data_IF_331034977775
#
_entry.id   IF_331034977775
#
_cell.length_a   1.000
_cell.length_b   1.000
_cell.length_c   1.000
_cell.angle_alpha   90.00
_cell.angle_beta   90.00
_cell.angle_gamma   90.00
#
_symmetry.space_group_name_H-M   'P 1'
#
loop_
_entity.id
_entity.type
_entity.pdbx_description
1 polymer ?
#
# COMPACT_ATOMS: atom_id res chain seq x y z
N UNK A 1 -9.49 25.29 4.92
CA UNK A 1 -8.10 25.67 5.57
C UNK A 1 -8.01 23.83 6.03
N UNK A 2 -6.42 23.85 5.57
CA UNK A 2 -5.82 22.41 6.30
C UNK A 2 -4.70 23.05 7.27
N UNK A 3 -5.26 22.47 8.58
CA UNK A 3 -4.49 22.47 9.85
C UNK A 3 -3.61 21.66 9.43
N UNK A 4 -2.11 22.29 9.61
CA UNK A 4 -1.10 21.57 9.77
C UNK A 4 -0.92 20.56 10.55
N UNK A 5 -0.89 19.22 9.69
CA UNK A 5 -1.07 18.04 10.27
C UNK A 5 -0.22 17.76 11.16
N UNK A 6 -0.61 17.53 12.47
CA UNK A 6 0.61 17.10 13.82
C UNK A 6 1.05 16.04 13.44
N UNK A 7 2.04 15.87 13.48
CA UNK A 7 3.38 14.71 13.56
C UNK A 7 3.04 13.26 13.07
N UNK A 8 2.90 13.21 11.27
CA UNK A 8 2.34 12.71 10.21
C UNK A 8 4.07 11.58 10.29
N UNK A 9 3.91 10.60 10.61
CA UNK A 9 5.31 9.98 11.06
C UNK A 9 5.82 9.07 9.29
N UNK A 10 7.32 9.28 8.92
CA UNK A 10 7.71 8.69 7.73
C UNK A 10 7.71 7.30 8.12
N UNK A 11 7.36 6.28 7.26
CA UNK A 11 7.97 5.13 7.14
C UNK A 11 8.78 4.21 6.23
N UNK A 12 10.00 3.97 6.63
CA UNK A 12 11.14 3.40 5.82
C UNK A 12 10.14 2.19 5.45
N UNK A 13 11.02 1.54 4.36
CA UNK A 13 10.80 0.47 3.57
C UNK A 13 10.35 -1.23 4.29
N UNK A 14 11.15 -0.92 5.55
CA UNK A 14 11.00 -1.92 5.88
C UNK A 14 9.24 -2.04 7.07
N UNK A 15 9.50 -0.82 7.51
CA UNK A 15 8.00 -0.29 8.32
C UNK A 15 6.66 -0.51 7.42
N UNK A 16 7.57 -0.30 5.98
CA UNK A 16 5.94 0.12 4.62
C UNK A 16 5.27 -1.63 4.30
N UNK A 17 6.73 -2.30 4.88
CA UNK A 17 6.57 -4.04 4.27
C UNK A 17 5.76 -4.56 4.82
N UNK A 18 5.89 -4.47 6.51
CA UNK A 18 5.14 -4.90 7.45
C UNK A 18 3.96 -4.85 7.57
N UNK A 19 3.88 -3.33 7.18
CA UNK A 19 2.16 -2.75 7.39
C UNK A 19 1.28 -3.64 6.03
N UNK A 20 1.73 -3.24 4.88
CA UNK A 20 1.18 -3.36 3.34
C UNK A 20 1.24 -5.11 2.86
N UNK A 21 2.31 -5.72 4.44
CA UNK A 21 2.06 -7.46 3.64
C UNK A 21 2.63 -7.04 2.37
N UNK A 22 3.30 -6.71 1.75
CA UNK A 22 3.36 -6.98 0.26
C UNK A 22 5.40 -7.01 0.66
N UNK A 23 5.80 -8.25 -0.37
CA UNK A 23 7.31 -8.30 -0.60
C UNK A 23 7.96 -6.70 -1.24
N UNK A 24 8.91 -6.32 -1.14
CA UNK A 24 9.85 -4.78 -1.53
C UNK A 24 10.13 -5.22 -2.97
N UNK A 25 10.11 -6.18 -3.69
CA UNK A 25 9.92 -6.13 -4.90
C UNK A 25 8.52 -5.77 -5.72
N UNK A 26 7.36 -5.97 -5.04
CA UNK A 26 6.21 -5.52 -5.61
C UNK A 26 5.77 -3.86 -5.10
N UNK A 27 6.41 -3.72 -4.27
CA UNK A 27 6.11 -2.15 -3.88
C UNK A 27 7.31 -1.63 -4.66
N UNK A 28 8.14 -1.79 -5.25
CA UNK A 28 9.08 -1.03 -6.40
C UNK A 28 7.91 -1.43 -7.79
N UNK A 29 7.58 -2.52 -7.46
CA UNK A 29 6.96 -2.08 -8.85
C UNK A 29 5.30 -1.96 -9.37
N UNK A 30 4.99 -1.39 -7.83
CA UNK A 30 3.75 -0.55 -7.82
C UNK A 30 3.82 0.98 -8.23
N UNK A 31 5.56 1.14 -7.76
CA UNK A 31 5.88 2.53 -7.43
C UNK A 31 6.30 3.23 -8.91
N UNK A 32 6.31 1.76 -10.17
CA UNK A 32 7.06 2.14 -11.42
C UNK A 32 5.90 2.82 -12.36
N UNK A 33 6.07 4.11 -13.03
CA UNK A 33 5.30 4.78 -13.22
C UNK A 33 5.66 4.14 -15.28
N UNK A 34 3.90 3.87 -15.49
CA UNK A 34 4.01 2.96 -16.35
C UNK A 34 4.28 1.51 -16.38
N UNK A 35 4.62 0.73 -15.67
CA UNK A 35 4.78 -0.40 -15.16
C UNK A 35 3.71 -1.44 -15.20
N UNK A 36 3.98 -2.50 -15.33
CA UNK A 36 2.37 -3.58 -15.09
C UNK A 36 1.48 -3.38 -14.07
N UNK A 37 2.32 -3.20 -12.66
CA UNK A 37 1.42 -2.97 -11.90
C UNK A 37 1.68 -1.60 -10.89
N UNK A 38 1.62 -0.96 -12.10
CA UNK A 38 1.20 0.84 -11.23
C UNK A 38 0.04 1.21 -10.82
N UNK A 39 0.26 1.39 -9.41
CA UNK A 39 -0.89 2.02 -8.85
C UNK A 39 -0.99 3.40 -8.92
N UNK A 40 -1.70 4.04 -9.02
CA UNK A 40 -1.64 5.57 -8.86
C UNK A 40 -2.27 5.87 -7.87
N UNK A 41 -3.14 4.72 -6.68
CA UNK A 41 -3.60 5.56 -5.43
C UNK A 41 -2.46 5.06 -4.46
N UNK A 42 -1.41 4.03 -4.63
CA UNK A 42 -0.25 3.81 -4.01
C UNK A 42 0.43 5.55 -3.09
N UNK A 43 0.66 4.77 -1.74
CA UNK A 43 1.61 5.87 -1.05
C UNK A 43 3.27 6.22 -2.10
N UNK A 44 2.92 7.62 -2.49
CA UNK A 44 3.78 8.27 -3.27
C UNK A 44 5.50 8.37 -1.96
N UNK A 45 6.77 7.73 -2.72
CA UNK A 45 7.82 8.25 -1.62
C UNK A 45 8.01 9.30 -1.49
N UNK A 46 8.32 9.36 -0.46
CA UNK A 46 9.68 11.29 0.14
C UNK A 46 10.77 10.92 0.24
N UNK A 47 11.67 11.68 -0.55
CA UNK A 47 12.80 11.39 -0.59
C UNK A 47 13.56 12.02 0.67
N UNK A 48 14.20 11.51 1.58
CA UNK A 48 15.01 11.80 3.32
C UNK A 48 16.48 11.89 2.63
N UNK A 49 16.91 11.65 1.45
CA UNK A 49 18.30 11.52 1.33
C UNK A 49 19.03 10.79 -0.05
N UNK A 50 20.00 10.54 -0.13
CA UNK A 50 20.75 10.17 -1.33
C UNK A 50 20.67 8.87 -2.14
N UNK A 51 20.01 8.11 -0.97
CA UNK A 51 19.92 6.62 -0.94
C UNK A 51 18.28 5.95 0.15
N UNK A 52 17.55 7.22 0.57
CA UNK A 52 16.77 7.20 1.33
C UNK A 52 15.50 8.11 0.77
N UNK A 53 14.62 6.98 0.93
CA UNK A 53 13.29 6.92 1.16
C UNK A 53 12.63 6.83 2.18
N UNK A 54 11.26 7.33 1.88
CA UNK A 54 9.93 7.01 3.40
C UNK A 54 8.91 7.01 2.51
N UNK A 55 7.97 7.32 3.61
CA UNK A 55 6.40 7.10 3.19
C UNK A 55 5.72 7.70 3.87
N UNK A 56 4.34 8.48 4.16
CA UNK A 56 3.97 8.84 5.00
C UNK A 56 2.95 8.08 5.86
N UNK A 57 2.60 7.44 7.05
CA UNK A 57 1.90 6.67 7.80
C UNK A 57 0.28 7.08 7.72
N UNK A 58 -0.13 8.15 7.30
CA UNK A 58 -1.68 8.63 6.59
C UNK A 58 -1.92 8.01 5.29
N UNK A 59 -1.30 7.99 4.64
CA UNK A 59 -1.11 7.69 3.01
C UNK A 59 -1.16 6.48 2.85
N UNK A 60 -0.49 5.43 3.51
CA UNK A 60 -0.10 4.00 3.78
C UNK A 60 -1.35 3.57 4.20
N UNK A 61 -2.16 3.92 5.31
CA UNK A 61 -3.48 3.92 5.90
C UNK A 61 -4.32 4.19 5.09
N UNK A 62 -4.53 5.38 4.31
CA UNK A 62 -5.64 5.67 3.61
C UNK A 62 -5.29 4.29 2.22
N UNK A 63 -4.50 4.13 1.69
CA UNK A 63 -4.13 3.04 1.07
C UNK A 63 -5.18 1.81 1.17
N UNK A 64 -4.45 1.15 2.49
CA UNK A 64 -4.81 0.10 3.12
C UNK A 64 -6.43 -0.04 3.51
N UNK A 65 -7.11 1.05 3.76
CA UNK A 65 -8.55 1.55 3.88
C UNK A 65 -9.26 1.51 2.35
N UNK A 66 -8.81 2.00 1.49
CA UNK A 66 -9.48 1.81 0.13
C UNK A 66 -9.09 -0.01 -0.10
N UNK A 67 -8.19 -0.61 0.13
CA UNK A 67 -8.00 -2.09 -0.55
C UNK A 67 -9.12 -2.61 0.39
N UNK A 68 -9.01 -2.95 1.41
CA UNK A 68 -10.13 -3.39 2.67
C UNK A 68 -11.53 -3.26 1.75
N UNK A 69 -11.91 -1.43 1.42
CA UNK A 69 -12.85 -1.54 0.62
C UNK A 69 -13.41 -2.28 -0.25
N UNK A 70 -11.72 -2.65 -1.54
CA UNK A 70 -12.29 -3.15 -2.49
C UNK A 70 -12.13 -4.75 -2.55
N UNK A 71 -12.17 -5.35 -0.99
CA UNK A 71 -12.13 -6.63 -0.21
C UNK A 71 -12.77 -7.55 -1.51
N UNK A 72 -11.90 -8.53 -2.43
CA UNK A 72 -12.91 -9.36 -2.96
C UNK A 72 -13.23 -10.83 -1.82
N UNK A 73 -14.82 -11.03 -2.47
CA UNK A 73 -15.49 -12.13 -2.06
C UNK A 73 -14.60 -13.42 -2.74
N UNK A 74 -13.92 -13.91 -1.35
CA UNK A 74 -13.36 -15.28 -1.57
C UNK A 74 -14.77 -16.32 -1.35
N UNK A 75 -15.70 -16.62 -3.08
CA UNK A 75 -16.54 -17.46 -2.20
C UNK A 75 -15.84 -19.11 -2.41
N UNK A 76 -16.18 -19.37 -1.47
CA UNK A 76 -15.36 -20.82 -1.29
C UNK A 76 -16.67 -21.79 -1.90
N UNK A 77 -16.50 -22.68 -3.11
CA UNK A 77 -17.10 -23.61 -3.37
C UNK A 77 -18.05 -24.71 -2.61
N UNK A 78 -19.04 -24.46 -1.99
CA UNK A 78 -19.35 -25.47 -1.67
C UNK A 78 -19.87 -26.51 -2.48
N UNK A 79 -19.10 -27.66 -1.88
CA UNK A 79 -19.49 -28.56 -2.69
C UNK A 79 -20.40 -29.63 -2.13
N UNK A 80 -21.59 -28.91 -3.02
CA UNK A 80 -22.72 -29.99 -2.94
C UNK A 80 -23.66 -30.03 -4.17
N UNK A 81 -22.94 -31.53 -4.59
CA UNK A 81 -23.70 -32.30 -5.47
C UNK A 81 -23.24 -33.47 -5.39
N UNK A 82 -23.66 -34.57 -4.10
CA UNK A 82 -23.73 -36.03 -3.96
C UNK A 82 -25.59 -36.35 -4.84
N UNK A 83 -26.10 -36.55 -6.27
CA UNK A 83 -27.19 -37.42 -5.93
C UNK A 83 -26.91 -38.28 -7.27
#
# INVERSE_FOLDING_TARGET
MNPLRHNDRILRMPELVALVGLKRTMIYERLKIGGKYADGSFPRPIKLGPRAIGFLESEVQRWITQRADQRIEFKFGTSEEVA
#
